data_IF_095095746858
#
_entry.id   IF_095095746858
#
_cell.length_a   1.000
_cell.length_b   1.000
_cell.length_c   1.000
_cell.angle_alpha   90.00
_cell.angle_beta   90.00
_cell.angle_gamma   90.00
#
_symmetry.space_group_name_H-M   'P 1'
#
loop_
_entity.id
_entity.type
_entity.pdbx_description
1 polymer ?
#
# COMPACT_ATOMS: atom_id res chain seq x y z
N UNK A 1 -16.66 4.57 17.23
CA UNK A 1 -17.23 3.73 19.00
C UNK A 1 -17.61 3.20 18.83
N UNK A 2 -19.29 2.95 17.98
CA UNK A 2 -19.96 1.56 17.70
C UNK A 2 -19.01 0.50 17.31
N UNK A 3 -18.28 0.58 15.43
CA UNK A 3 -18.08 -0.60 15.17
C UNK A 3 -16.89 -1.32 16.45
N UNK A 4 -16.12 -0.44 17.25
CA UNK A 4 -15.09 -0.70 17.88
C UNK A 4 -15.87 -1.54 19.33
N UNK A 5 -16.98 -1.03 20.13
CA UNK A 5 -17.86 -2.08 20.89
C UNK A 5 -18.30 -3.44 20.09
N UNK A 6 -18.80 -3.38 18.88
CA UNK A 6 -19.12 -4.20 18.14
C UNK A 6 -18.01 -5.38 17.90
N UNK A 7 -16.84 -5.25 17.65
CA UNK A 7 -15.61 -5.84 17.65
C UNK A 7 -15.23 -6.24 19.08
N UNK A 8 -15.40 -5.71 20.06
CA UNK A 8 -15.34 -6.74 21.38
C UNK A 8 -16.57 -8.10 21.85
N UNK A 9 -17.47 -7.64 20.84
CA UNK A 9 -18.17 -8.79 21.29
C UNK A 9 -18.18 -10.02 20.57
N UNK A 10 -16.82 -9.79 19.56
CA UNK A 10 -16.66 -11.11 18.55
C UNK A 10 -15.18 -11.09 18.99
N UNK A 11 -14.47 -11.05 19.91
CA UNK A 11 -13.05 -11.50 19.86
C UNK A 11 -13.16 -13.49 19.63
N UNK A 12 -11.71 -13.19 18.48
CA UNK A 12 -11.35 -14.89 18.35
C UNK A 12 -9.75 -14.75 18.97
N UNK A 13 -9.54 -16.28 19.70
CA UNK A 13 -8.03 -15.87 20.29
C UNK A 13 -7.37 -16.06 19.25
N UNK A 14 -5.90 -15.32 19.11
CA UNK A 14 -4.87 -14.90 18.01
C UNK A 14 -3.64 -15.91 18.93
N UNK A 15 -3.00 -16.85 18.10
CA UNK A 15 -1.98 -17.31 18.84
C UNK A 15 -0.56 -17.08 17.74
N UNK A 16 -0.82 -16.75 16.77
CA UNK A 16 0.53 -16.55 15.99
C UNK A 16 0.22 -15.45 15.14
N UNK A 17 1.13 -15.01 14.72
CA UNK A 17 1.23 -13.64 13.47
C UNK A 17 2.43 -14.40 12.73
N UNK A 18 1.82 -13.69 10.81
CA UNK A 18 3.07 -14.06 10.09
C UNK A 18 3.81 -12.60 9.66
N UNK A 19 4.61 -12.95 8.68
CA UNK A 19 5.62 -11.91 8.78
C UNK A 19 6.00 -12.12 7.13
N UNK A 20 5.23 -11.45 6.02
CA UNK A 20 6.05 -11.27 4.82
C UNK A 20 5.83 -10.25 3.71
N UNK A 21 6.84 -10.50 2.81
CA UNK A 21 6.71 -9.17 1.98
C UNK A 21 7.00 -9.59 0.42
N UNK A 22 6.93 -8.80 -0.12
CA UNK A 22 6.79 -8.89 -2.10
C UNK A 22 7.21 -8.09 -2.65
N UNK A 23 7.86 -7.95 -3.81
CA UNK A 23 7.81 -6.56 -4.73
C UNK A 23 6.58 -6.52 -5.89
N UNK A 24 6.17 -4.86 -5.36
CA UNK A 24 5.29 -4.47 -6.43
C UNK A 24 5.89 -4.54 -8.15
N UNK A 25 5.26 -4.92 -8.84
CA UNK A 25 5.58 -4.06 -10.44
C UNK A 25 4.87 -3.26 -10.92
N UNK A 26 5.84 -2.14 -11.32
CA UNK A 26 5.18 -0.97 -11.96
C UNK A 26 4.05 -0.61 -11.88
N UNK A 27 4.04 0.02 -10.48
CA UNK A 27 3.25 1.00 -9.55
C UNK A 27 3.91 2.28 -9.12
N UNK A 28 4.28 1.81 -8.11
CA UNK A 28 5.04 3.55 -7.47
C UNK A 28 6.47 3.66 -8.03
N UNK A 29 5.88 5.27 -7.98
CA UNK A 29 7.31 5.80 -8.66
C UNK A 29 7.62 7.37 -7.67
N UNK A 30 8.59 7.57 -7.98
CA UNK A 30 8.77 9.07 -7.06
C UNK A 30 7.88 10.19 -7.85
N UNK A 31 7.03 11.24 -7.26
CA UNK A 31 6.27 11.96 -8.11
C UNK A 31 7.65 13.14 -8.56
N UNK A 32 8.91 13.76 -7.20
CA UNK A 32 9.67 14.55 -8.21
C UNK A 32 11.22 13.41 -9.47
N UNK A 33 11.07 13.98 -10.24
CA UNK A 33 11.68 13.79 -11.33
C UNK A 33 12.99 14.49 -11.41
N UNK A 34 13.68 14.35 -11.42
CA UNK A 34 15.31 14.75 -11.03
C UNK A 34 15.70 14.56 -12.16
N UNK A 35 16.26 16.15 -12.16
CA UNK A 35 17.54 16.68 -13.56
C UNK A 35 18.93 16.02 -13.17
N UNK A 36 19.58 16.01 -14.19
CA UNK A 36 21.10 15.80 -14.38
C UNK A 36 21.91 17.05 -13.09
N UNK A 37 21.30 17.93 -13.29
CA UNK A 37 21.59 19.58 -12.11
C UNK A 37 21.19 19.26 -11.05
N UNK A 38 20.57 17.81 -10.39
CA UNK A 38 19.98 17.80 -8.83
C UNK A 38 18.82 18.52 -8.43
N UNK A 39 18.29 19.55 -9.65
CA UNK A 39 16.73 19.77 -9.07
C UNK A 39 15.78 19.16 -10.04
N UNK A 40 14.31 19.73 -9.32
CA UNK A 40 13.06 18.86 -10.02
C UNK A 40 12.49 19.21 -11.44
N UNK A 41 13.28 19.00 -12.30
CA UNK A 41 12.52 19.30 -13.51
C UNK A 41 11.73 19.14 -13.74
N UNK A 42 10.53 17.79 -13.26
CA UNK A 42 9.39 17.49 -13.52
C UNK A 42 8.66 16.89 -12.24
N UNK A 43 6.72 16.56 -12.39
CA UNK A 43 6.33 16.39 -11.37
C UNK A 43 5.49 15.17 -12.45
N UNK A 44 5.22 13.93 -11.53
CA UNK A 44 4.43 13.08 -11.79
C UNK A 44 3.28 13.31 -10.90
N UNK A 45 2.18 13.63 -11.80
CA UNK A 45 0.73 13.62 -10.41
C UNK A 45 0.49 11.90 -10.55
N UNK A 46 -1.11 11.87 -10.52
CA UNK A 46 -1.59 10.49 -10.52
C UNK A 46 -1.78 10.18 -11.82
N UNK A 47 -1.92 10.88 -12.93
CA UNK A 47 -1.80 10.16 -14.60
C UNK A 47 -0.72 11.54 -14.98
N UNK A 48 0.70 10.55 -15.79
CA UNK A 48 1.49 11.75 -16.17
C UNK A 48 1.35 11.58 -17.95
N UNK A 49 0.29 12.45 -18.81
CA UNK A 49 0.40 12.45 -20.15
C UNK A 49 1.85 12.33 -20.80
N UNK A 50 2.69 12.92 -20.38
CA UNK A 50 4.11 13.68 -21.14
C UNK A 50 4.58 11.98 -21.21
N UNK A 51 5.22 11.34 -22.00
CA UNK A 51 6.10 10.33 -22.60
C UNK A 51 7.36 10.26 -21.69
N UNK A 52 7.82 11.33 -22.04
CA UNK A 52 9.58 11.72 -21.84
C UNK A 52 9.43 11.57 -20.15
N UNK A 53 8.34 12.58 -19.82
CA UNK A 53 8.35 12.33 -18.18
C UNK A 53 8.03 11.02 -17.57
N UNK A 54 7.28 9.86 -18.41
CA UNK A 54 7.05 9.01 -17.59
C UNK A 54 7.95 8.00 -17.78
N UNK A 55 9.03 7.93 -19.11
CA UNK A 55 10.28 7.48 -19.52
C UNK A 55 11.18 7.42 -18.60
N UNK A 56 11.37 8.74 -17.57
CA UNK A 56 12.39 8.77 -16.45
C UNK A 56 12.15 7.98 -15.52
N UNK A 57 13.65 7.50 -14.73
CA UNK A 57 13.74 6.41 -13.93
C UNK A 57 12.79 6.50 -13.17
N UNK A 58 12.20 5.44 -12.00
CA UNK A 58 11.09 5.99 -10.81
C UNK A 58 11.45 6.36 -9.74
N UNK A 59 12.69 6.31 -9.82
CA UNK A 59 13.37 7.33 -8.57
C UNK A 59 13.44 6.84 -6.93
N UNK A 60 13.49 7.06 -5.81
CA UNK A 60 13.51 6.47 -5.06
C UNK A 60 12.30 5.88 -4.53
N UNK A 61 11.78 4.42 -4.26
CA UNK A 61 10.95 3.99 -3.73
C UNK A 61 10.82 2.95 -2.52
N UNK A 62 9.91 2.54 -2.04
CA UNK A 62 9.96 1.35 -1.60
C UNK A 62 9.33 0.40 -2.67
N UNK A 63 9.78 -0.81 -2.79
CA UNK A 63 8.28 -1.50 -3.96
C UNK A 63 7.70 -2.49 -3.16
N UNK A 64 8.37 -2.57 -1.73
CA UNK A 64 7.61 -4.04 -1.00
C UNK A 64 6.74 -3.87 -0.39
N UNK A 65 4.74 -4.32 -0.76
CA UNK A 65 4.01 -4.65 -0.15
C UNK A 65 4.54 -5.88 1.37
N UNK A 66 3.85 -5.15 2.11
CA UNK A 66 4.72 -6.12 3.41
C UNK A 66 2.99 -6.25 4.15
N UNK A 67 2.85 -7.67 3.95
CA UNK A 67 1.62 -8.44 4.85
C UNK A 67 2.17 -9.04 6.29
N UNK A 68 1.17 -8.81 7.18
CA UNK A 68 1.10 -9.07 8.59
C UNK A 68 -0.45 -10.37 8.53
N UNK A 69 0.31 -11.19 8.75
CA UNK A 69 -1.17 -12.38 9.20
C UNK A 69 -1.53 -12.68 10.60
N UNK A 70 -2.61 -12.56 11.31
CA UNK A 70 -2.77 -12.70 12.57
C UNK A 70 -3.76 -14.69 12.40
N UNK A 71 -3.45 -15.37 13.11
CA UNK A 71 -3.63 -16.98 12.69
C UNK A 71 -3.89 -17.34 14.20
N UNK A 72 -5.09 -18.33 14.48
CA UNK A 72 -5.32 -19.71 15.60
C UNK A 72 -4.50 -20.75 14.72
N UNK A 73 -3.81 -21.28 15.21
CA UNK A 73 -3.64 -22.82 14.71
C UNK A 73 -3.58 -22.83 12.85
N UNK A 74 -4.25 -22.95 12.06
CA UNK A 74 -4.28 -23.03 11.19
C UNK A 74 -5.02 -22.18 10.44
N UNK A 75 -6.07 -21.59 10.80
CA UNK A 75 -7.33 -20.53 11.29
C UNK A 75 -6.55 -19.36 10.61
N UNK A 76 -6.40 -18.74 9.55
CA UNK A 76 -6.36 -17.08 9.33
C UNK A 76 -7.85 -16.48 9.83
N UNK A 77 -6.96 -15.69 10.66
CA UNK A 77 -8.54 -14.38 11.32
C UNK A 77 -7.89 -12.94 10.50
N UNK A 78 -7.29 -12.41 10.02
CA UNK A 78 -7.38 -11.29 9.04
C UNK A 78 -5.91 -11.11 8.80
N UNK A 79 -5.89 -10.31 7.48
CA UNK A 79 -4.43 -10.22 6.88
C UNK A 79 -4.42 -8.71 6.79
N UNK A 80 -3.23 -8.02 7.08
CA UNK A 80 -2.88 -6.82 7.31
C UNK A 80 -1.78 -6.31 6.21
N UNK A 81 -2.27 -5.35 5.38
CA UNK A 81 -1.38 -5.32 3.97
C UNK A 81 -0.69 -3.76 4.24
N UNK A 82 0.56 -3.56 3.74
CA UNK A 82 1.00 -2.05 3.44
C UNK A 82 1.97 -1.88 2.18
N UNK A 83 1.57 -1.07 1.74
CA UNK A 83 2.59 -0.23 0.46
C UNK A 83 2.79 1.17 0.42
N UNK A 84 3.92 1.27 0.17
CA UNK A 84 4.34 2.75 -0.20
C UNK A 84 4.26 3.37 -1.46
N UNK A 85 2.27 3.88 -1.71
CA UNK A 85 1.88 4.64 -2.69
C UNK A 85 0.71 5.44 -2.56
N UNK A 86 0.92 6.60 -3.32
CA UNK A 86 -0.84 7.36 -3.72
C UNK A 86 -1.85 6.34 -3.89
N UNK A 87 -2.60 6.23 -3.69
CA UNK A 87 -3.49 4.69 -3.91
C UNK A 87 -4.73 5.79 -4.89
N UNK A 88 -4.27 6.23 -6.03
CA UNK A 88 -5.49 6.56 -7.32
C UNK A 88 -4.42 6.49 -7.70
N UNK A 89 -5.59 6.00 -9.37
CA UNK A 89 -5.17 5.69 -10.74
C UNK A 89 -6.13 6.41 -11.30
N UNK A 90 -6.95 6.70 -10.79
CA UNK A 90 -7.97 7.88 -11.41
C UNK A 90 -9.15 8.86 -11.25
N UNK A 91 -8.32 10.17 -11.58
CA UNK A 91 -8.09 11.66 -11.00
C UNK A 91 -9.62 12.41 -10.85
N UNK A 92 -10.35 13.20 -10.73
CA UNK A 92 -11.42 14.23 -11.49
C UNK A 92 -12.66 13.54 -12.10
N UNK A 93 -13.03 12.52 -11.44
CA UNK A 93 -14.13 11.56 -12.21
C UNK A 93 -15.48 11.59 -11.59
N UNK A 94 -15.14 11.93 -10.39
CA UNK A 94 -16.35 12.16 -9.49
C UNK A 94 -17.59 10.90 -9.00
N UNK A 95 -16.73 9.94 -9.74
CA UNK A 95 -17.03 8.66 -8.59
C UNK A 95 -16.42 7.85 -7.51
N UNK A 96 -16.90 7.42 -6.91
CA UNK A 96 -16.49 7.33 -5.27
C UNK A 96 -15.99 5.50 -5.52
N UNK A 97 -14.38 5.27 -5.51
CA UNK A 97 -13.87 4.27 -5.72
C UNK A 97 -12.88 3.98 -4.52
N UNK A 98 -13.19 2.90 -3.83
CA UNK A 98 -12.25 1.86 -3.32
C UNK A 98 -10.95 1.92 -4.13
N UNK A 99 -10.51 2.17 -5.46
CA UNK A 99 -9.47 2.07 -5.73
C UNK A 99 -8.66 1.35 -6.48
N UNK A 100 -7.51 1.09 -7.20
CA UNK A 100 -6.77 -0.40 -7.28
C UNK A 100 -6.92 -1.35 -6.08
N UNK A 101 -6.29 -0.34 -4.96
CA UNK A 101 -5.32 -0.98 -3.84
C UNK A 101 -6.66 -1.88 -3.14
N UNK A 102 -7.85 -1.32 -3.23
CA UNK A 102 -9.06 -1.18 -2.20
C UNK A 102 -9.85 -2.29 -2.99
N UNK A 103 -9.91 -2.81 -4.40
CA UNK A 103 -10.02 -3.49 -5.38
C UNK A 103 -9.58 -4.67 -5.11
N UNK A 104 -7.93 -4.83 -5.32
CA UNK A 104 -6.76 -5.99 -5.14
C UNK A 104 -7.44 -6.76 -3.27
N UNK A 105 -7.67 -5.60 -2.47
CA UNK A 105 -7.84 -6.24 -0.49
C UNK A 105 -9.36 -6.93 -0.98
N UNK A 106 -10.45 -6.47 -1.72
CA UNK A 106 -11.34 -7.10 -1.45
C UNK A 106 -12.34 -8.29 -2.35
N UNK A 107 -10.76 -8.74 -3.84
CA UNK A 107 -10.63 -9.99 -4.45
C UNK A 107 -9.84 -10.58 -3.49
N UNK A 108 -9.16 -10.37 -2.54
CA UNK A 108 -8.13 -11.22 -1.65
C UNK A 108 -9.62 -11.93 -0.75
N UNK A 109 -10.13 -11.27 -0.10
CA UNK A 109 -10.80 -11.16 1.14
C UNK A 109 -12.08 -12.40 0.36
N UNK A 110 -12.54 -11.99 -0.85
CA UNK A 110 -13.33 -13.10 -1.58
C UNK A 110 -13.10 -14.43 -1.80
N UNK A 111 -11.43 -14.40 -1.91
CA UNK A 111 -11.08 -15.96 -2.35
C UNK A 111 -10.41 -16.56 -1.11
N UNK A 112 -10.51 -16.06 -0.05
CA UNK A 112 -9.73 -16.44 0.51
C UNK A 112 -11.00 -16.89 1.81
N UNK A 113 -11.56 -15.95 2.09
CA UNK A 113 -12.70 -15.90 3.03
C UNK A 113 -12.19 -15.58 4.39
N UNK A 114 -11.29 -14.39 4.04
CA UNK A 114 -10.92 -13.59 5.37
C UNK A 114 -10.67 -12.51 5.14
N UNK A 115 -10.81 -11.51 6.58
CA UNK A 115 -10.60 -10.30 6.11
C UNK A 115 -9.47 -9.67 5.47
N UNK A 116 -9.11 -8.61 4.36
CA UNK A 116 -8.06 -8.46 4.08
C UNK A 116 -8.07 -7.27 4.30
N UNK A 117 -6.98 -5.67 4.82
CA UNK A 117 -7.13 -4.69 5.33
C UNK A 117 -5.80 -4.24 4.62
N UNK A 118 -6.08 -2.90 3.94
CA UNK A 118 -5.16 -2.07 3.46
C UNK A 118 -4.54 -1.14 4.00
N UNK A 119 -3.45 -0.44 4.39
CA UNK A 119 -2.78 0.30 4.76
C UNK A 119 -1.88 1.13 3.52
N UNK A 120 -2.21 2.57 3.64
CA UNK A 120 -1.19 3.50 2.47
C UNK A 120 0.06 3.69 3.53
N UNK A 121 1.25 3.38 3.42
CA UNK A 121 2.43 3.57 3.44
C UNK A 121 2.86 5.23 3.29
N UNK A 122 4.19 4.92 3.72
CA UNK A 122 5.10 6.70 3.14
C UNK A 122 5.22 6.57 1.91
N UNK A 123 3.81 7.13 0.82
CA UNK A 123 2.92 7.79 -0.08
C UNK A 123 3.18 9.26 -0.70
N UNK A 124 3.24 9.91 0.91
CA UNK A 124 3.12 11.26 0.22
C UNK A 124 4.15 12.00 -1.12
N UNK A 125 5.29 11.52 -1.31
CA UNK A 125 6.00 11.53 -2.54
C UNK A 125 5.93 10.57 -3.81
N UNK A 126 5.16 9.33 -3.50
CA UNK A 126 5.27 8.30 -4.07
C UNK A 126 4.05 8.43 -4.73
N UNK A 127 3.62 7.99 -6.42
CA UNK A 127 2.41 8.01 -7.15
C UNK A 127 2.86 6.95 -8.53
N UNK A 128 1.22 6.78 -9.04
CA UNK A 128 1.27 5.77 -9.89
C UNK A 128 1.86 6.10 -11.16
N UNK A 129 2.02 7.59 -11.61
CA UNK A 129 2.11 8.49 -12.60
C UNK A 129 3.27 7.97 -13.64
N UNK A 130 4.02 7.18 -12.96
CA UNK A 130 5.43 6.80 -14.20
C UNK A 130 4.77 5.35 -15.22
N UNK A 131 3.74 5.11 -14.67
CA UNK A 131 2.64 3.60 -15.17
C UNK A 131 1.50 4.17 -15.59
N UNK A 132 1.34 5.10 -15.19
CA UNK A 132 0.09 6.16 -15.19
C UNK A 132 -0.50 7.23 -16.41
N UNK A 133 -0.79 6.37 -17.78
CA UNK A 133 -0.78 7.66 -18.78
C UNK A 133 -2.18 7.76 -18.91
N UNK A 134 -3.32 7.44 -18.22
CA UNK A 134 -4.91 8.19 -17.84
C UNK A 134 -5.62 7.29 -18.36
N UNK A 135 -5.30 6.21 -19.07
CA UNK A 135 -6.33 5.12 -19.23
C UNK A 135 -7.20 4.52 -18.87
N UNK A 136 -8.24 4.18 -18.85
CA UNK A 136 -9.35 3.30 -17.50
C UNK A 136 -8.63 2.33 -17.05
N UNK A 137 -8.16 1.61 -18.04
CA UNK A 137 -7.67 -0.13 -18.06
C UNK A 137 -6.78 -0.05 -16.93
N UNK A 138 -5.53 0.97 -16.63
CA UNK A 138 -4.60 1.05 -15.66
C UNK A 138 -5.24 0.91 -14.32
N UNK A 139 -6.39 0.78 -13.60
CA UNK A 139 -6.94 0.72 -12.65
C UNK A 139 -6.92 -0.71 -12.35
N UNK A 140 -7.70 -1.30 -13.53
CA UNK A 140 -7.36 -2.61 -13.14
C UNK A 140 -6.16 -3.62 -13.73
N UNK A 141 -5.21 -2.61 -14.47
CA UNK A 141 -3.85 -3.44 -14.41
C UNK A 141 -3.62 -3.64 -13.33
N UNK A 142 -3.26 -2.18 -12.36
CA UNK A 142 -2.88 -2.12 -11.10
C UNK A 142 -3.14 -2.62 -9.69
N UNK A 143 -5.19 -3.22 -9.98
CA UNK A 143 -4.98 -4.14 -8.71
C UNK A 143 -5.09 -5.38 -9.28
N UNK A 144 -4.65 -6.07 -10.27
CA UNK A 144 -3.82 -7.17 -10.75
C UNK A 144 -2.35 -7.03 -10.38
N UNK A 145 -1.76 -6.26 -10.44
CA UNK A 145 -0.69 -6.11 -9.68
C UNK A 145 -0.02 -6.16 -8.19
N UNK A 146 -1.41 -5.12 -7.65
CA UNK A 146 -1.59 -5.17 -6.04
C UNK A 146 -1.56 -6.77 -5.33
N UNK A 147 -3.08 -6.98 -6.34
CA UNK A 147 -3.12 -8.46 -5.81
C UNK A 147 -2.18 -9.68 -6.39
N UNK A 148 -1.43 -9.82 -6.96
CA UNK A 148 -0.84 -10.59 -7.28
C UNK A 148 0.62 -10.02 -5.89
N UNK A 149 1.14 -9.35 -5.59
CA UNK A 149 2.00 -8.72 -4.45
C UNK A 149 1.18 -9.27 -3.35
N UNK A 150 0.41 -9.37 -2.81
CA UNK A 150 -0.51 -9.52 -1.75
C UNK A 150 -0.48 -11.47 -1.47
N UNK A 151 -0.93 -11.77 -2.76
CA UNK A 151 -0.51 -13.38 -2.26
C UNK A 151 1.02 -13.99 -2.45
N UNK A 152 1.95 -13.09 -2.91
CA UNK A 152 3.59 -13.34 -3.31
C UNK A 152 4.12 -13.08 -1.57
N UNK A 153 3.60 -12.21 -0.77
CA UNK A 153 3.85 -11.86 0.36
C UNK A 153 3.13 -12.92 1.44
N UNK A 154 2.46 -13.17 1.36
CA UNK A 154 1.34 -14.06 1.69
C UNK A 154 1.74 -15.47 1.73
N UNK A 155 2.46 -15.83 0.63
CA UNK A 155 3.01 -16.94 0.49
C UNK A 155 4.86 -16.78 1.25
N UNK A 156 5.42 -15.84 1.03
CA UNK A 156 6.40 -15.84 1.60
C UNK A 156 6.49 -15.22 3.29
N UNK A 157 5.39 -15.33 3.93
CA UNK A 157 5.07 -15.33 5.34
C UNK A 157 5.28 -16.44 5.92
N UNK A 158 6.07 -16.09 7.64
CA UNK A 158 6.32 -17.35 7.65
C UNK A 158 5.74 -17.11 9.48
N UNK A 159 4.95 -18.09 10.10
CA UNK A 159 4.13 -17.90 11.10
C UNK A 159 5.34 -18.11 12.17
N UNK A 160 4.63 -16.86 13.17
CA UNK A 160 5.48 -17.29 14.40
C UNK A 160 4.78 -16.87 15.98
N UNK A 161 5.05 -17.86 16.76
CA UNK A 161 4.03 -17.39 18.24
C UNK A 161 3.67 -16.38 18.12
N UNK A 162 2.64 -15.63 18.52
CA UNK A 162 2.62 -14.31 19.00
C UNK A 162 2.57 -14.51 20.92
N UNK A 163 3.86 -14.15 21.42
CA UNK A 163 4.16 -14.30 22.82
C UNK A 163 4.64 -12.58 23.28
N UNK A 164 3.39 -12.38 24.44
CA UNK A 164 3.83 -11.26 25.09
C UNK A 164 3.41 -9.73 23.82
N UNK A 165 2.90 -9.73 23.52
CA UNK A 165 2.69 -8.63 22.43
C UNK A 165 2.92 -6.92 22.77
N UNK A 166 3.73 -6.52 22.99
CA UNK A 166 4.03 -4.77 23.48
C UNK A 166 3.83 -3.47 22.80
N UNK A 167 2.65 -2.65 23.38
CA UNK A 167 2.50 -1.40 22.28
C UNK A 167 3.21 -0.43 23.64
N UNK A 168 4.10 0.21 22.31
CA UNK A 168 4.63 1.51 22.91
C UNK A 168 4.37 2.68 22.27
N UNK A 169 4.13 3.52 23.08
CA UNK A 169 4.07 5.13 22.54
C UNK A 169 4.85 5.91 22.82
N UNK A 170 5.64 6.44 21.66
CA UNK A 170 6.38 7.97 21.85
C UNK A 170 5.95 8.58 21.33
N UNK A 171 6.44 10.48 22.62
CA UNK A 171 6.27 10.72 21.66
C UNK A 171 7.47 11.30 20.58
N UNK A 172 7.14 12.08 19.59
CA UNK A 172 7.90 12.49 19.04
C UNK A 172 7.58 14.48 18.70
N UNK A 173 8.66 15.05 19.14
CA UNK A 173 8.96 16.42 18.90
C UNK A 173 9.90 16.28 17.43
N UNK A 174 9.20 16.88 16.32
CA UNK A 174 9.33 17.43 15.12
C UNK A 174 10.05 18.69 15.05
N UNK A 175 11.39 19.31 15.05
CA UNK A 175 11.84 20.60 15.04
C UNK A 175 10.81 21.28 13.24
N UNK A 176 10.70 22.43 13.39
CA UNK A 176 9.94 23.18 11.85
C UNK A 176 11.04 22.86 11.32
N UNK A 177 10.60 23.19 10.14
CA UNK A 177 11.63 23.29 8.93
C UNK A 177 11.93 24.88 9.08
N UNK A 178 13.24 25.33 8.57
CA UNK A 178 13.70 26.66 8.96
C UNK A 178 13.48 27.77 7.81
N UNK A 179 13.50 26.61 6.91
CA UNK A 179 14.19 26.95 5.35
C UNK A 179 13.04 26.88 4.16
N UNK A 180 12.07 27.43 4.81
CA UNK A 180 10.42 27.96 4.17
C UNK A 180 10.35 29.62 4.24
N UNK A 181 11.31 30.05 3.07
CA UNK A 181 10.60 31.55 2.54
C UNK A 181 9.35 31.85 2.20
#
# INVERSE_FOLDING_TARGET
AGAAAAAMGNLQPCSEVSIGEAKVDRIASNRRVMGDDGKVWAVRWTKTPDPAVRAAPEGLIDPMLKTIGFWHGEKALAMLHYYAVHPTSMDGTGVVTPEFVGLARNRRSEESGVPHIYFTGCGGNITAGKYNDGVADNRELFTGRIHEAMVAAQRASAKQPLNAPRWVAEPVCLPPREDLD
#
